data_IF_038741379466
#
_entry.id   IF_038741379466
#
_cell.length_a   1.000
_cell.length_b   1.000
_cell.length_c   1.000
_cell.angle_alpha   90.00
_cell.angle_beta   90.00
_cell.angle_gamma   90.00
#
_symmetry.space_group_name_H-M   'P 1'
#
loop_
_entity.id
_entity.type
_entity.pdbx_description
1 polymer ?
#
# COMPACT_ATOMS: atom_id res chain seq x y z
N UNK A 1 -15.77 -4.97 -9.59
CA UNK A 1 -16.82 -4.57 -10.97
C UNK A 1 -16.60 -2.97 -11.36
N UNK A 2 -17.55 -3.05 -12.43
CA UNK A 2 -17.17 -1.73 -13.03
C UNK A 2 -15.71 -1.54 -13.66
N UNK A 3 -15.01 -2.31 -14.00
CA UNK A 3 -13.45 -1.99 -14.83
C UNK A 3 -13.63 -2.17 -16.22
N UNK A 4 -12.74 -1.46 -16.54
CA UNK A 4 -12.58 -2.04 -17.86
C UNK A 4 -11.89 -2.97 -18.11
N UNK A 5 -11.81 -3.22 -19.63
CA UNK A 5 -11.62 -4.74 -20.07
C UNK A 5 -10.19 -4.33 -21.09
N UNK A 6 -9.34 -5.14 -21.64
CA UNK A 6 -8.07 -5.10 -22.17
C UNK A 6 -7.88 -6.69 -23.37
N UNK A 7 -7.23 -6.39 -23.86
CA UNK A 7 -7.08 -7.31 -24.90
C UNK A 7 -5.51 -8.27 -24.34
N UNK A 8 -5.55 -9.51 -24.10
CA UNK A 8 -4.43 -10.19 -23.70
C UNK A 8 -3.92 -11.02 -24.81
N UNK A 9 -2.85 -11.12 -25.27
CA UNK A 9 -2.30 -11.07 -26.65
C UNK A 9 -0.79 -11.98 -25.66
N UNK A 10 -1.07 -13.14 -26.03
CA UNK A 10 0.62 -14.51 -25.60
C UNK A 10 0.93 -14.93 -27.09
N UNK A 11 2.00 -15.82 -26.60
CA UNK A 11 3.02 -16.30 -27.49
C UNK A 11 1.77 -17.56 -28.64
N UNK A 12 0.25 -18.27 -27.83
CA UNK A 12 -0.43 -18.81 -28.53
C UNK A 12 -1.66 -18.48 -28.93
N UNK A 13 -2.02 -16.94 -28.71
CA UNK A 13 -3.25 -16.44 -29.49
C UNK A 13 -3.67 -15.11 -28.57
N UNK A 14 -5.06 -14.79 -28.18
CA UNK A 14 -5.74 -13.31 -27.77
C UNK A 14 -6.64 -13.90 -27.00
N UNK A 15 -7.04 -12.87 -25.89
CA UNK A 15 -7.83 -13.40 -24.65
C UNK A 15 -8.74 -11.72 -24.76
N UNK A 16 -9.79 -11.72 -25.19
CA UNK A 16 -10.33 -10.44 -24.94
C UNK A 16 -10.97 -10.36 -23.49
N UNK A 17 -10.76 -9.95 -22.24
CA UNK A 17 -11.53 -9.45 -21.46
C UNK A 17 -12.51 -8.13 -21.54
N UNK A 18 -13.72 -8.33 -21.21
CA UNK A 18 -14.99 -7.56 -21.07
C UNK A 18 -14.51 -6.29 -19.38
N UNK A 19 -13.87 -6.74 -18.95
CA UNK A 19 -13.26 -6.21 -17.38
C UNK A 19 -12.35 -7.07 -16.74
N UNK A 20 -11.75 -6.49 -15.91
CA UNK A 20 -10.70 -7.05 -14.91
C UNK A 20 -9.21 -5.64 -14.79
N UNK A 21 -9.02 -4.95 -15.37
CA UNK A 21 -7.99 -4.30 -15.35
C UNK A 21 -8.62 -2.68 -13.87
N UNK A 22 -7.60 -2.59 -13.43
CA UNK A 22 -7.37 -1.93 -12.42
C UNK A 22 -6.01 -1.46 -11.99
N UNK A 23 -6.19 -0.13 -11.91
CA UNK A 23 -5.10 0.91 -11.32
C UNK A 23 -4.63 0.24 -9.60
N UNK A 24 -3.86 -0.53 -9.10
CA UNK A 24 -3.18 -1.08 -8.11
C UNK A 24 -3.26 -0.11 -6.81
N UNK A 25 -4.24 -0.54 -5.96
CA UNK A 25 -4.14 0.04 -4.50
C UNK A 25 -3.14 -0.01 -3.58
N UNK A 26 -2.35 1.05 -2.89
CA UNK A 26 -1.03 0.58 -2.26
C UNK A 26 -1.98 -0.24 -0.93
N UNK A 27 -0.97 -1.32 -0.33
CA UNK A 27 -1.14 -1.86 0.81
C UNK A 27 -0.37 -2.52 1.68
N UNK A 28 -0.59 -2.71 2.74
CA UNK A 28 0.51 -3.46 3.77
C UNK A 28 0.01 -4.87 3.97
N UNK A 29 0.74 -6.18 3.63
CA UNK A 29 0.52 -7.43 3.85
C UNK A 29 0.87 -7.81 5.58
N UNK A 30 0.96 -8.22 6.53
CA UNK A 30 0.85 -8.34 7.66
C UNK A 30 0.13 -10.26 8.47
N UNK A 31 1.33 -10.42 8.82
CA UNK A 31 0.61 -11.88 9.47
C UNK A 31 -0.02 -11.39 10.83
N UNK A 32 -0.61 -12.39 11.44
CA UNK A 32 -1.22 -11.96 12.77
C UNK A 32 -0.22 -11.37 14.29
N UNK A 33 1.17 -11.50 14.22
CA UNK A 33 2.10 -11.45 14.97
C UNK A 33 2.49 -9.52 15.04
N UNK A 34 2.62 -9.35 13.71
CA UNK A 34 3.11 -8.32 12.88
C UNK A 34 1.73 -6.95 12.92
N UNK A 35 0.30 -7.83 12.93
CA UNK A 35 -0.46 -6.75 13.09
C UNK A 35 -1.17 -6.51 14.28
N UNK A 36 -0.70 -7.82 15.91
CA UNK A 36 -0.56 -7.39 16.79
C UNK A 36 0.44 -6.49 17.63
N UNK A 37 1.53 -6.35 16.67
CA UNK A 37 2.76 -5.33 17.30
C UNK A 37 2.61 -3.95 16.93
N UNK A 38 2.12 -3.46 15.74
CA UNK A 38 1.48 -2.45 15.07
C UNK A 38 -0.27 -2.45 15.69
N UNK A 39 -0.73 -3.15 16.35
CA UNK A 39 -1.46 -2.71 17.09
C UNK A 39 -3.07 -2.32 15.94
N UNK A 40 -2.68 -3.39 14.79
CA UNK A 40 -3.45 -2.82 13.58
C UNK A 40 -4.31 -4.06 13.25
N UNK A 41 -5.90 -4.03 12.52
CA UNK A 41 -6.49 -5.10 12.07
C UNK A 41 -6.27 -5.02 10.48
N UNK A 42 -6.89 -6.06 10.09
CA UNK A 42 -6.93 -6.37 8.21
C UNK A 42 -8.02 -5.40 7.94
N UNK A 43 -8.11 -4.65 7.10
CA UNK A 43 -8.81 -3.24 6.49
C UNK A 43 -8.62 -1.80 6.83
N UNK A 44 -8.04 -1.65 8.14
CA UNK A 44 -7.64 -0.37 8.91
C UNK A 44 -6.45 0.00 7.78
N UNK A 45 -6.33 1.28 7.89
CA UNK A 45 -5.42 2.17 7.03
C UNK A 45 -4.18 2.41 7.79
N UNK A 46 -2.93 2.75 7.17
CA UNK A 46 -1.70 3.13 7.91
C UNK A 46 -1.02 4.74 7.25
N UNK A 47 -0.03 5.07 7.33
CA UNK A 47 1.30 5.73 7.04
C UNK A 47 2.08 4.97 6.48
N UNK A 48 3.21 5.02 5.47
CA UNK A 48 4.33 5.06 4.94
C UNK A 48 4.92 6.01 4.93
N UNK A 49 5.75 6.22 5.61
CA UNK A 49 6.73 7.31 5.80
C UNK A 49 8.10 7.12 4.88
N UNK A 50 8.87 7.47 4.17
CA UNK A 50 9.53 7.23 3.23
C UNK A 50 10.60 8.68 3.21
N UNK A 51 11.79 8.49 3.90
CA UNK A 51 12.82 9.10 4.11
C UNK A 51 14.16 9.33 2.44
N UNK A 52 13.51 9.87 1.58
CA UNK A 52 14.22 9.99 0.58
C UNK A 52 14.97 11.08 0.08
N UNK A 53 16.58 11.22 -0.65
CA UNK A 53 16.98 12.44 -1.02
C UNK A 53 15.88 13.31 -2.23
N UNK A 54 14.83 14.62 -2.11
CA UNK A 54 14.44 15.11 -2.55
C UNK A 54 12.91 15.13 -2.63
N UNK A 55 12.44 13.71 -2.22
CA UNK A 55 11.26 13.11 -2.53
C UNK A 55 10.83 12.07 -0.71
N UNK A 56 11.29 13.05 -0.52
CA UNK A 56 10.61 12.59 1.34
C UNK A 56 8.99 12.76 1.28
N UNK A 57 8.11 11.48 1.76
CA UNK A 57 6.60 11.53 1.46
C UNK A 57 6.26 10.80 2.82
N UNK A 58 5.01 10.83 2.99
CA UNK A 58 4.05 10.13 3.80
C UNK A 58 3.30 9.68 2.70
N UNK A 59 2.62 8.16 2.21
CA UNK A 59 1.96 7.87 1.51
C UNK A 59 1.03 7.34 2.68
N UNK A 60 -0.12 8.16 2.69
CA UNK A 60 -1.46 7.41 3.81
C UNK A 60 -2.32 6.52 2.83
N UNK A 61 -2.90 6.00 3.77
CA UNK A 61 -4.18 5.27 3.04
C UNK A 61 -3.87 4.00 2.56
N UNK A 62 -2.69 3.08 3.11
CA UNK A 62 -1.80 1.99 2.84
C UNK A 62 -2.69 1.31 3.65
N UNK A 63 -3.72 0.22 2.92
CA UNK A 63 -4.47 -0.71 3.58
C UNK A 63 -4.05 -2.17 3.82
N UNK A 64 -4.71 -2.31 5.62
CA UNK A 64 -3.35 -3.81 5.99
C UNK A 64 -4.73 -4.60 5.43
N UNK A 65 -3.70 -6.17 4.73
CA UNK A 65 -3.66 -6.73 4.38
C UNK A 65 -3.47 -7.93 5.35
N UNK A 66 -4.02 -8.66 6.15
CA UNK A 66 -3.39 -9.51 6.48
C UNK A 66 -4.57 -10.79 7.12
N UNK A 67 -4.47 -11.57 7.60
CA UNK A 67 -4.95 -12.74 8.25
C UNK A 67 -4.70 -13.87 7.44
N UNK A 68 -3.42 -14.74 7.06
CA UNK A 68 -2.91 -16.12 6.86
C UNK A 68 -1.59 -15.52 7.85
N UNK A 69 -0.74 -16.62 8.54
CA UNK A 69 0.42 -16.81 9.02
C UNK A 69 1.36 -16.61 7.96
N UNK A 70 1.06 -17.09 7.04
CA UNK A 70 2.39 -16.88 5.92
C UNK A 70 2.80 -16.38 5.32
N UNK A 71 2.10 -14.98 5.55
CA UNK A 71 2.53 -13.82 5.36
C UNK A 71 3.36 -12.80 5.85
N UNK A 72 4.53 -12.46 5.02
CA UNK A 72 5.58 -11.67 5.21
C UNK A 72 4.90 -10.29 5.12
N UNK A 73 5.49 -8.91 6.12
CA UNK A 73 5.37 -8.22 6.22
C UNK A 73 5.87 -7.21 4.73
N UNK A 74 5.29 -6.91 3.90
CA UNK A 74 5.64 -6.17 2.70
C UNK A 74 4.22 -5.01 2.05
N UNK A 75 5.15 -3.93 1.67
CA UNK A 75 4.18 -2.98 0.96
C UNK A 75 4.75 -3.11 -0.75
N UNK A 76 3.20 -2.91 -0.94
CA UNK A 76 3.03 -2.78 -2.57
C UNK A 76 2.56 -1.62 -2.55
N UNK A 77 3.27 -1.26 -3.66
CA UNK A 77 3.46 0.13 -4.25
C UNK A 77 3.17 -0.09 -5.91
N UNK A 78 2.84 0.63 -6.53
CA UNK A 78 2.91 0.44 -8.25
C UNK A 78 4.42 1.40 -8.31
N UNK A 79 4.61 1.28 -9.94
CA UNK A 79 5.54 1.78 -10.34
C UNK A 79 5.64 3.55 -10.03
N UNK A 80 4.66 4.22 -10.36
CA UNK A 80 4.12 5.18 -10.57
C UNK A 80 4.30 5.96 -8.85
N UNK A 81 4.09 5.30 -7.66
CA UNK A 81 3.95 5.40 -6.38
C UNK A 81 5.38 5.04 -5.87
N UNK A 82 6.44 4.34 -6.39
CA UNK A 82 7.49 4.06 -5.92
C UNK A 82 8.68 5.23 -6.93
N UNK A 83 8.56 5.51 -7.68
CA UNK A 83 8.98 6.72 -8.64
C UNK A 83 8.76 7.59 -8.17
N UNK A 84 7.44 8.35 -8.02
CA UNK A 84 7.67 9.27 -7.14
C UNK A 84 8.15 9.94 -5.83
N UNK A 85 8.45 8.69 -5.04
CA UNK A 85 8.66 9.18 -3.57
C UNK A 85 10.65 8.81 -3.51
N UNK A 86 11.06 8.45 -5.07
CA UNK A 86 12.60 8.01 -5.07
C UNK A 86 12.94 6.76 -4.32
N UNK A 87 11.74 5.69 -4.50
CA UNK A 87 12.07 4.68 -3.33
C UNK A 87 13.54 4.24 -3.59
N UNK A 88 14.50 3.48 -4.54
CA UNK A 88 15.59 3.01 -4.73
C UNK A 88 16.06 4.22 -4.10
N UNK A 89 16.46 5.03 -3.73
CA UNK A 89 17.28 6.03 -3.38
C UNK A 89 17.23 6.42 -1.70
N UNK A 90 15.87 5.33 -1.00
CA UNK A 90 15.56 5.62 0.20
C UNK A 90 16.26 5.52 1.49
N UNK A 91 16.45 6.07 1.76
CA UNK A 91 17.61 5.94 3.58
C UNK A 91 16.78 5.51 4.28
N UNK A 92 15.34 5.25 4.73
CA UNK A 92 14.78 4.73 5.84
C UNK A 92 12.91 4.82 5.05
N UNK A 93 12.36 3.89 6.09
CA UNK A 93 11.17 3.46 5.39
C UNK A 93 10.45 3.00 6.43
N UNK A 94 9.47 3.70 7.23
CA UNK A 94 8.68 3.54 8.31
C UNK A 94 7.13 3.04 8.22
N UNK A 95 6.67 2.12 8.45
CA UNK A 95 4.97 2.18 8.75
C UNK A 95 4.89 2.61 10.37
N UNK A 96 3.85 3.74 9.95
CA UNK A 96 2.77 4.51 11.33
C UNK A 96 1.46 4.14 11.27
N UNK A 97 0.99 3.64 12.38
CA UNK A 97 -0.32 3.45 12.57
C UNK A 97 -1.21 4.86 12.41
N UNK A 98 -1.99 5.17 11.80
CA UNK A 98 -2.63 6.68 11.51
C UNK A 98 -3.27 6.55 13.05
N UNK A 99 -2.94 7.69 13.23
CA UNK A 99 -3.17 8.29 14.80
C UNK A 99 -4.95 8.24 14.51
N UNK A 100 -5.48 7.66 15.38
CA UNK A 100 -7.10 8.60 15.65
C UNK A 100 -7.14 10.24 15.75
N UNK A 101 -7.71 11.05 15.73
CA UNK A 101 -7.70 12.21 16.15
C UNK A 101 -8.14 12.39 17.49
N UNK A 102 -7.17 12.19 18.47
CA UNK A 102 -6.97 12.62 19.85
C UNK A 102 -6.03 13.45 20.20
N UNK A 103 -5.80 14.62 18.53
CA UNK A 103 -4.92 15.50 19.46
C UNK A 103 -5.84 16.48 20.21
N UNK A 104 -5.63 16.48 21.53
CA UNK A 104 -5.98 17.38 22.07
C UNK A 104 -5.78 19.21 22.30
N UNK A 105 -5.36 19.38 21.15
CA UNK A 105 -4.73 20.32 20.50
C UNK A 105 -5.46 21.38 20.46
N UNK A 106 -5.97 22.23 21.52
CA UNK A 106 -6.60 23.51 21.79
C UNK A 106 -6.54 24.12 20.76
N UNK A 107 -7.52 24.48 20.12
CA UNK A 107 -7.76 25.51 19.19
C UNK A 107 -7.26 27.14 19.38
N UNK A 108 -6.75 27.92 18.62
CA UNK A 108 -5.98 28.88 18.85
C UNK A 108 -7.36 29.76 18.24
#
# INVERSE_FOLDING_TARGET
QGTPGCLIVGPKGSLELKQGVIRAMRHVHMNAGEMAYYGVQSGEAMQLRVESPGCQTILENVVVRGGDDNIKLEVHLDTDEGNAINLTNATKVELLKTASAACKCKSH
#
